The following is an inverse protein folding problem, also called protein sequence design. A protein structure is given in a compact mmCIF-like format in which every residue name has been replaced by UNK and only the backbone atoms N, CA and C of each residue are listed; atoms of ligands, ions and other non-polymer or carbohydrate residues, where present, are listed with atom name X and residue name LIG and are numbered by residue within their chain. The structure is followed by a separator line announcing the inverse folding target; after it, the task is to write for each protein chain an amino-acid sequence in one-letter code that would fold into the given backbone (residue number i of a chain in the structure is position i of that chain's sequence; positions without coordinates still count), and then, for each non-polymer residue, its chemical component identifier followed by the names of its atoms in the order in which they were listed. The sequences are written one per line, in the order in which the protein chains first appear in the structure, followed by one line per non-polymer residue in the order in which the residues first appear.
data_IF_440747635684
#
_entry.id   IF_440747635684
#
_cell.length_a   1.000
_cell.length_b   1.000
_cell.length_c   1.000
_cell.angle_alpha   90.00
_cell.angle_beta   90.00
_cell.angle_gamma   90.00
#
_symmetry.space_group_name_H-M   'P 1'
#
loop_
_entity.id
_entity.type
_entity.pdbx_description
1 polymer ?
#
# COMPACT_ATOMS: atom_id res chain seq x y z
N UNK A 1 -4.58 -22.78 -62.14
CA UNK A 1 -5.20 -24.33 -61.66
C UNK A 1 -5.93 -24.76 -60.39
N UNK A 2 -7.45 -24.22 -60.66
CA UNK A 2 -8.47 -24.98 -61.17
C UNK A 2 -8.98 -25.36 -59.48
N UNK A 3 -9.78 -24.74 -58.77
CA UNK A 3 -11.26 -24.92 -58.73
C UNK A 3 -11.38 -26.27 -58.04
N UNK A 4 -11.82 -26.12 -57.15
CA UNK A 4 -13.55 -26.85 -56.68
C UNK A 4 -14.05 -26.47 -55.67
N UNK A 5 -15.39 -26.19 -55.51
CA UNK A 5 -16.31 -25.73 -54.85
C UNK A 5 -17.33 -27.15 -54.51
N UNK A 6 -17.81 -27.07 -53.27
CA UNK A 6 -18.81 -28.37 -52.48
C UNK A 6 -19.48 -27.73 -51.95
N UNK A 7 -20.44 -27.32 -52.23
CA UNK A 7 -22.32 -26.93 -51.43
C UNK A 7 -22.56 -27.77 -50.98
N UNK A 8 -23.49 -27.63 -49.67
CA UNK A 8 -24.74 -28.93 -49.38
C UNK A 8 -24.98 -28.51 -47.84
N UNK A 9 -26.11 -27.98 -47.89
CA UNK A 9 -27.29 -28.37 -47.42
C UNK A 9 -27.56 -27.92 -45.93
N UNK A 10 -28.84 -27.19 -45.52
CA UNK A 10 -29.17 -27.02 -44.66
C UNK A 10 -30.60 -27.94 -44.37
N UNK A 11 -30.87 -28.59 -43.57
CA UNK A 11 -32.97 -28.35 -43.84
C UNK A 11 -32.96 -28.12 -41.83
N UNK A 12 -34.13 -27.65 -42.41
CA UNK A 12 -35.02 -26.54 -41.73
C UNK A 12 -36.16 -27.19 -40.60
N UNK A 13 -36.32 -26.36 -39.99
CA UNK A 13 -37.70 -26.17 -38.64
C UNK A 13 -38.36 -27.37 -38.55
N UNK A 14 -38.15 -27.58 -37.12
CA UNK A 14 -39.75 -27.33 -35.79
C UNK A 14 -39.54 -26.91 -34.48
N UNK A 15 -40.99 -26.32 -34.58
CA UNK A 15 -41.58 -25.99 -33.32
C UNK A 15 -41.69 -26.60 -32.17
N UNK A 16 -41.34 -25.64 -31.14
CA UNK A 16 -42.09 -26.48 -29.55
C UNK A 16 -42.29 -25.64 -28.71
N UNK A 17 -43.35 -24.91 -28.57
CA UNK A 17 -43.64 -24.32 -27.64
C UNK A 17 -43.76 -24.63 -25.94
N UNK A 18 -43.46 -23.85 -24.80
CA UNK A 18 -44.29 -24.20 -23.80
C UNK A 18 -43.39 -23.23 -22.55
N UNK A 19 -44.32 -22.51 -22.26
CA UNK A 19 -44.05 -22.49 -20.34
C UNK A 19 -42.92 -20.96 -20.00
N UNK A 20 -43.39 -20.12 -19.76
CA UNK A 20 -42.78 -18.90 -18.49
C UNK A 20 -43.23 -19.45 -17.20
N UNK A 21 -42.79 -19.77 -16.05
CA UNK A 21 -43.00 -19.67 -14.73
C UNK A 21 -43.32 -18.29 -14.47
N UNK A 22 -44.48 -17.73 -13.68
CA UNK A 22 -44.50 -16.44 -12.64
C UNK A 22 -43.93 -16.48 -11.75
N UNK A 23 -43.83 -15.49 -11.54
CA UNK A 23 -43.61 -14.52 -10.19
C UNK A 23 -44.04 -15.17 -9.05
N UNK A 24 -43.77 -15.30 -7.93
CA UNK A 24 -44.66 -15.41 -6.88
C UNK A 24 -44.82 -13.64 -6.03
N UNK A 25 -45.95 -13.88 -5.37
CA UNK A 25 -46.63 -12.60 -5.07
C UNK A 25 -46.05 -12.07 -3.43
N UNK A 26 -46.25 -10.86 -3.73
CA UNK A 26 -46.26 -10.42 -2.14
C UNK A 26 -47.32 -10.20 -1.30
N UNK A 27 -46.81 -10.93 0.02
CA UNK A 27 -48.00 -10.30 1.03
C UNK A 27 -48.26 -9.11 1.64
N UNK A 28 -49.30 -8.83 1.36
CA UNK A 28 -50.25 -7.40 2.11
C UNK A 28 -50.23 -7.42 3.21
N UNK A 29 -50.17 -6.14 3.88
CA UNK A 29 -50.58 -5.37 4.95
C UNK A 29 -51.21 -5.95 6.28
N UNK A 30 -51.05 -6.06 7.28
CA UNK A 30 -52.16 -5.99 8.34
C UNK A 30 -52.24 -4.56 9.47
N UNK A 31 -52.03 -4.19 9.54
CA UNK A 31 -52.50 -3.06 10.71
C UNK A 31 -53.43 -3.51 11.48
N UNK A 32 -53.76 -2.40 13.02
CA UNK A 32 -54.22 -2.92 14.00
C UNK A 32 -54.27 -3.33 15.20
N UNK A 33 -53.97 -3.25 16.39
CA UNK A 33 -54.78 -2.68 17.23
C UNK A 33 -54.52 -2.56 18.62
N UNK A 34 -54.38 -1.21 19.52
CA UNK A 34 -54.98 -1.23 20.79
C UNK A 34 -53.42 -1.62 22.10
N UNK A 35 -53.33 -0.13 22.14
CA UNK A 35 -52.99 0.77 23.48
C UNK A 35 -54.30 -0.03 24.72
N UNK A 36 -54.41 0.54 26.24
CA UNK A 36 -53.28 0.89 26.98
C UNK A 36 -53.00 0.40 28.38
N UNK A 37 -52.36 0.91 29.14
CA UNK A 37 -52.20 1.99 30.52
C UNK A 37 -52.24 0.99 31.46
N UNK A 38 -51.42 0.80 32.09
CA UNK A 38 -51.17 1.11 33.75
C UNK A 38 -49.85 1.95 34.30
N UNK A 39 -50.21 2.82 35.10
CA UNK A 39 -49.22 3.56 35.71
C UNK A 39 -48.63 2.87 37.03
N UNK A 40 -47.77 3.83 37.54
CA UNK A 40 -47.06 3.77 38.76
C UNK A 40 -45.75 2.84 39.26
N UNK A 41 -44.63 3.33 39.45
CA UNK A 41 -44.35 3.99 40.94
C UNK A 41 -42.69 4.60 41.12
N UNK A 42 -42.60 5.59 41.50
CA UNK A 42 -41.44 6.73 41.66
C UNK A 42 -40.31 5.89 42.82
N UNK A 43 -39.10 6.24 42.30
CA UNK A 43 -38.00 6.64 43.15
C UNK A 43 -36.44 5.19 43.15
N UNK A 44 -35.73 5.65 43.39
CA UNK A 44 -34.99 6.96 43.48
C UNK A 44 -34.14 7.68 42.80
N UNK A 45 -33.64 9.00 42.98
CA UNK A 45 -32.34 9.48 42.68
C UNK A 45 -31.40 8.94 42.93
N UNK A 46 -30.52 8.65 41.65
CA UNK A 46 -29.24 8.37 41.94
C UNK A 46 -28.08 9.04 40.67
N UNK A 47 -27.48 9.80 41.76
CA UNK A 47 -26.11 10.15 41.73
C UNK A 47 -25.16 10.97 40.32
N UNK A 48 -25.15 11.47 40.00
CA UNK A 48 -24.38 12.44 38.85
C UNK A 48 -22.97 11.49 38.19
N UNK A 49 -23.22 10.80 36.74
CA UNK A 49 -22.49 10.77 36.45
C UNK A 49 -21.68 11.82 35.72
N UNK A 50 -19.70 11.82 36.42
CA UNK A 50 -19.21 12.76 35.44
C UNK A 50 -19.49 13.13 34.62
N UNK A 51 -19.89 14.44 33.71
CA UNK A 51 -19.71 15.22 32.35
C UNK A 51 -18.45 14.41 31.63
N UNK A 52 -18.25 14.01 30.74
CA UNK A 52 -17.49 13.72 29.57
C UNK A 52 -16.92 14.84 28.93
N UNK A 53 -15.98 15.72 29.47
CA UNK A 53 -15.53 16.56 28.92
C UNK A 53 -14.64 16.14 27.32
N UNK A 54 -14.61 16.57 26.54
CA UNK A 54 -13.73 16.73 25.81
C UNK A 54 -12.30 17.08 26.21
N UNK A 55 -11.31 16.23 26.48
CA UNK A 55 -10.21 16.50 26.37
C UNK A 55 -9.67 16.64 24.80
N UNK A 56 -9.29 17.93 25.04
CA UNK A 56 -8.58 19.14 24.20
C UNK A 56 -7.00 18.00 24.71
N UNK A 57 -6.71 17.83 23.52
CA UNK A 57 -5.12 17.48 23.02
C UNK A 57 -4.38 18.27 24.03
N UNK A 58 -4.30 17.36 25.57
CA UNK A 58 -3.38 17.34 26.43
C UNK A 58 -2.03 17.48 25.49
N UNK A 59 -0.79 18.25 26.32
CA UNK A 59 0.24 18.77 26.51
C UNK A 59 1.12 16.70 26.00
N UNK A 60 1.61 17.03 25.31
CA UNK A 60 2.74 14.97 25.17
C UNK A 60 3.28 15.24 26.16
N UNK A 61 3.30 13.87 27.09
CA UNK A 61 4.21 13.72 27.60
C UNK A 61 5.17 13.40 26.58
N UNK A 62 6.79 13.34 27.02
CA UNK A 62 7.66 13.29 25.46
C UNK A 62 8.08 11.86 26.21
N UNK A 63 6.79 11.13 25.38
CA UNK A 63 7.43 9.76 24.97
C UNK A 63 7.68 9.55 24.05
N UNK A 64 8.34 8.04 24.06
CA UNK A 64 9.48 7.67 22.75
C UNK A 64 8.53 7.71 21.30
N UNK A 65 8.81 8.30 20.06
CA UNK A 65 7.51 8.16 18.94
C UNK A 65 7.76 6.07 18.96
N UNK A 66 6.34 5.79 18.70
CA UNK A 66 5.96 4.38 18.70
C UNK A 66 5.92 4.18 17.15
N UNK A 67 6.82 3.50 16.88
CA UNK A 67 6.60 3.29 14.97
C UNK A 67 6.26 1.58 15.23
N UNK A 68 5.01 0.98 14.37
CA UNK A 68 4.57 -0.17 14.10
C UNK A 68 6.03 0.01 12.43
N UNK A 69 5.80 -1.61 12.45
CA UNK A 69 6.63 -2.48 11.12
C UNK A 69 6.05 -3.72 10.60
N UNK A 70 6.25 -4.31 9.55
CA UNK A 70 5.95 -5.49 9.39
C UNK A 70 6.83 -6.71 10.11
N UNK A 71 7.02 -6.63 10.59
CA UNK A 71 7.27 -7.71 11.69
C UNK A 71 7.61 -9.14 11.30
N UNK A 72 8.38 -10.32 11.78
CA UNK A 72 9.44 -10.12 13.03
C UNK A 72 10.29 -8.51 13.19
N UNK A 73 11.50 -8.84 14.28
CA UNK A 73 12.35 -8.18 13.76
C UNK A 73 13.40 -8.80 12.53
N UNK A 74 14.37 -8.42 12.42
CA UNK A 74 15.17 -8.93 10.96
C UNK A 74 14.74 -8.41 9.66
N UNK A 75 13.43 -8.29 9.89
CA UNK A 75 12.89 -8.23 8.29
C UNK A 75 13.41 -6.94 7.33
N UNK A 76 13.49 -6.62 6.26
CA UNK A 76 13.34 -5.71 5.30
C UNK A 76 12.32 -4.35 5.63
N UNK A 77 11.53 -4.62 6.09
CA UNK A 77 10.81 -3.60 7.29
C UNK A 77 11.36 -2.82 8.30
N UNK A 78 11.60 -3.55 9.08
CA UNK A 78 12.58 -3.09 10.10
C UNK A 78 13.64 -2.28 9.51
N UNK A 79 15.13 -2.52 8.84
CA UNK A 79 15.85 -1.87 8.03
C UNK A 79 14.88 -0.68 7.43
N UNK A 80 14.14 -0.57 6.63
CA UNK A 80 13.02 0.23 6.43
C UNK A 80 13.39 1.62 7.29
N UNK A 81 12.33 0.72 8.41
CA UNK A 81 12.20 1.85 10.00
C UNK A 81 13.15 2.11 10.67
N UNK A 82 14.21 1.67 10.50
CA UNK A 82 15.43 2.30 11.01
C UNK A 82 16.55 2.97 9.90
N UNK A 83 16.42 2.82 8.68
CA UNK A 83 16.74 3.89 7.33
C UNK A 83 16.16 5.91 7.84
N UNK A 84 14.75 5.37 7.97
CA UNK A 84 13.81 6.62 8.45
C UNK A 84 14.08 7.12 9.35
N UNK A 85 14.24 6.95 10.39
CA UNK A 85 14.41 6.75 12.07
C UNK A 85 14.95 8.77 11.89
N UNK A 86 16.04 8.66 11.53
CA UNK A 86 16.36 10.32 10.96
C UNK A 86 15.52 11.34 10.66
N UNK A 87 14.84 10.60 9.66
CA UNK A 87 14.08 11.77 8.86
C UNK A 87 12.56 11.89 10.25
N UNK A 88 11.86 11.16 10.61
CA UNK A 88 10.80 11.20 11.85
C UNK A 88 11.06 11.69 13.01
N UNK A 89 12.24 11.70 13.65
CA UNK A 89 12.77 11.58 15.14
C UNK A 89 13.22 13.05 15.47
N UNK A 90 13.64 13.74 14.40
CA UNK A 90 14.08 15.03 14.51
C UNK A 90 15.46 14.93 15.39
N UNK A 91 15.74 16.10 16.30
CA UNK A 91 16.46 15.59 17.53
C UNK A 91 16.26 14.72 18.47
N UNK A 92 15.35 14.37 18.50
CA UNK A 92 15.02 13.25 19.55
C UNK A 92 14.82 11.42 18.56
N UNK A 93 16.13 11.55 17.92
CA UNK A 93 16.24 10.08 17.35
C UNK A 93 16.44 9.00 18.45
N UNK A 94 16.89 8.79 19.52
CA UNK A 94 16.97 8.08 20.27
C UNK A 94 15.77 7.70 20.87
N UNK A 95 15.00 8.16 21.05
CA UNK A 95 13.26 7.72 21.58
C UNK A 95 12.29 7.16 20.53
N UNK A 96 13.31 6.35 19.85
CA UNK A 96 11.91 5.89 18.66
C UNK A 96 11.38 4.19 19.65
N UNK A 97 10.55 3.65 19.40
CA UNK A 97 10.10 2.71 19.79
C UNK A 97 9.59 1.93 18.45
N UNK A 98 10.63 0.79 18.16
CA UNK A 98 10.00 -0.20 17.08
C UNK A 98 9.17 -1.47 17.22
N UNK A 99 7.60 -1.28 16.51
CA UNK A 99 6.45 -1.92 17.09
C UNK A 99 5.94 -2.83 16.18
N UNK A 100 6.98 -4.55 16.10
CA UNK A 100 7.06 -5.44 14.95
C UNK A 100 5.31 -5.66 15.04
N UNK A 101 4.57 -6.05 13.63
CA UNK A 101 3.31 -6.25 13.47
C UNK A 101 3.40 -7.26 13.01
N UNK A 102 2.05 -8.06 13.01
CA UNK A 102 2.00 -9.43 12.35
C UNK A 102 1.61 -9.55 11.02
N UNK A 103 1.10 -8.29 10.50
CA UNK A 103 1.23 -8.04 9.13
C UNK A 103 0.86 -6.76 9.10
N UNK A 104 0.71 -5.94 7.35
CA UNK A 104 0.77 -4.70 7.32
C UNK A 104 -1.19 -4.32 7.61
N UNK A 105 -1.86 -4.88 7.72
CA UNK A 105 -3.05 -4.24 8.04
C UNK A 105 -2.93 -4.37 9.90
N UNK A 106 -2.15 -4.82 10.60
CA UNK A 106 -2.23 -4.76 11.62
C UNK A 106 -1.26 -3.47 12.09
N UNK A 107 -0.48 -3.05 11.35
CA UNK A 107 0.82 -2.09 11.26
C UNK A 107 0.00 -0.82 11.06
N UNK A 108 -0.79 -0.68 9.95
CA UNK A 108 -1.71 0.83 9.73
C UNK A 108 -3.25 0.39 11.29
N UNK A 109 -3.67 -0.43 11.57
CA UNK A 109 -4.48 -0.48 12.53
C UNK A 109 -3.55 -0.08 13.73
N UNK A 110 -2.71 -0.21 14.08
CA UNK A 110 -2.18 0.08 15.18
C UNK A 110 -2.04 1.92 15.43
N UNK A 111 -1.82 2.20 14.33
CA UNK A 111 -1.74 3.70 14.04
C UNK A 111 -3.42 4.14 14.10
N UNK A 112 -4.41 3.60 13.89
CA UNK A 112 -5.39 3.33 13.45
C UNK A 112 -6.13 3.92 15.00
N UNK A 113 -5.60 3.36 15.84
CA UNK A 113 -6.11 3.01 17.57
C UNK A 113 -5.02 3.58 17.70
N UNK A 114 -4.59 4.41 17.47
CA UNK A 114 -3.54 5.07 18.87
C UNK A 114 -2.37 4.17 19.44
N UNK A 115 -2.09 2.86 19.47
CA UNK A 115 -1.14 1.56 19.92
C UNK A 115 0.19 2.47 19.17
N UNK A 116 -0.05 3.23 17.57
CA UNK A 116 1.71 3.61 17.45
C UNK A 116 1.25 5.18 16.68
N UNK A 117 2.28 6.03 16.74
CA UNK A 117 2.20 6.94 16.11
C UNK A 117 2.00 7.43 14.50
N UNK A 118 2.95 6.16 14.36
CA UNK A 118 3.20 6.29 12.76
C UNK A 118 3.51 4.67 12.24
N UNK A 119 3.56 4.10 11.02
CA UNK A 119 3.74 3.00 10.59
C UNK A 119 4.75 2.90 9.40
N UNK A 120 5.58 2.31 9.12
CA UNK A 120 6.12 1.71 8.02
C UNK A 120 5.87 0.72 7.26
N UNK A 121 5.87 0.85 6.31
CA UNK A 121 5.47 -0.55 5.59
C UNK A 121 5.70 -0.76 4.08
N UNK A 122 5.88 -1.87 3.24
CA UNK A 122 6.45 -1.91 2.35
C UNK A 122 5.06 -1.72 1.53
N UNK A 123 4.97 -0.45 0.12
CA UNK A 123 4.15 -0.55 -1.05
C UNK A 123 4.35 -0.77 -2.47
N UNK A 124 5.68 -0.64 -2.91
CA UNK A 124 6.32 -1.33 -4.20
C UNK A 124 7.40 -2.28 -4.26
N UNK A 125 7.43 -3.39 -4.85
CA UNK A 125 8.69 -4.02 -5.26
C UNK A 125 8.92 -4.12 -6.73
N UNK A 126 10.19 -3.85 -6.71
CA UNK A 126 10.65 -3.57 -8.20
C UNK A 126 10.62 -4.95 -8.91
N UNK A 127 10.29 -5.90 -8.42
CA UNK A 127 9.93 -7.21 -9.08
C UNK A 127 8.91 -7.65 -9.21
N UNK A 128 7.75 -7.80 -8.48
CA UNK A 128 6.43 -8.04 -8.13
C UNK A 128 5.77 -7.18 -8.32
N UNK A 129 6.10 -6.03 -8.29
CA UNK A 129 5.06 -4.30 -8.17
C UNK A 129 4.64 -3.85 -7.26
N UNK A 130 3.01 -3.53 -7.05
CA UNK A 130 2.67 -3.06 -5.76
C UNK A 130 2.18 -4.01 -4.68
N UNK A 131 2.77 -3.74 -3.22
CA UNK A 131 2.31 -4.47 -2.36
C UNK A 131 1.00 -4.12 -2.23
N UNK A 132 -0.15 -5.47 -2.70
CA UNK A 132 -1.66 -5.38 -2.85
C UNK A 132 -2.40 -5.17 -1.00
N UNK A 133 -1.77 -5.51 -0.03
CA UNK A 133 -2.19 -5.29 1.52
C UNK A 133 -1.99 -3.94 1.98
N UNK A 134 -0.89 -3.76 1.80
CA UNK A 134 -0.62 -2.20 1.83
C UNK A 134 -1.87 -0.91 1.24
N UNK A 135 -1.88 -1.22 -0.10
CA UNK A 135 -3.01 -0.18 -0.97
C UNK A 135 -4.60 -0.75 -0.31
N UNK A 136 -5.09 -1.72 -0.37
CA UNK A 136 -6.21 -1.88 -0.07
C UNK A 136 -6.78 -1.50 1.23
N UNK A 137 -5.12 -1.65 2.32
CA UNK A 137 -5.87 -0.62 3.56
C UNK A 137 -5.63 -0.03 3.82
N UNK A 138 -4.99 1.42 3.03
CA UNK A 138 -4.74 2.61 2.97
C UNK A 138 -5.98 3.00 2.07
N UNK A 139 -6.29 2.36 1.00
CA UNK A 139 -7.70 2.29 0.52
C UNK A 139 -9.51 2.55 1.54
N UNK A 140 -8.99 1.78 2.28
CA UNK A 140 -10.27 1.74 3.62
C UNK A 140 -9.86 2.38 4.53
N UNK A 141 -11.09 2.42 5.08
CA UNK A 141 -11.29 3.39 6.66
C UNK A 141 -10.73 4.00 7.02
N UNK A 142 -10.63 4.63 8.16
CA UNK A 142 -10.31 5.91 8.72
C UNK A 142 -8.71 6.55 7.54
N UNK A 143 -9.11 7.79 7.39
CA UNK A 143 -7.91 8.12 6.56
C UNK A 143 -6.57 7.94 7.39
N UNK A 144 -5.41 7.52 6.62
CA UNK A 144 -3.83 7.65 7.17
C UNK A 144 -3.10 8.49 5.90
N UNK A 145 -1.89 9.13 6.06
CA UNK A 145 -1.55 9.90 5.32
C UNK A 145 0.20 9.82 5.09
N UNK A 146 0.72 9.05 3.82
CA UNK A 146 2.08 9.14 3.60
C UNK A 146 2.59 10.20 3.94
N UNK A 147 3.78 10.13 4.82
CA UNK A 147 4.63 11.62 5.10
C UNK A 147 5.96 11.79 4.74
N UNK A 148 7.00 10.13 4.02
CA UNK A 148 8.06 9.94 3.53
C UNK A 148 8.02 8.47 3.17
N UNK A 149 9.08 8.21 2.21
CA UNK A 149 9.61 6.93 1.74
C UNK A 149 10.75 6.58 1.86
N UNK A 150 11.10 5.54 1.77
CA UNK A 150 12.62 5.02 1.72
C UNK A 150 12.57 3.88 0.20
N UNK A 151 13.53 3.55 0.18
CA UNK A 151 13.86 2.78 -0.88
C UNK A 151 15.04 1.35 -0.03
N UNK A 152 15.11 0.13 0.06
CA UNK A 152 16.13 -0.50 0.27
C UNK A 152 15.93 -1.90 -0.61
N UNK A 153 17.39 -2.13 -1.14
CA UNK A 153 18.10 -2.96 -1.45
C UNK A 153 17.34 -4.59 -0.65
N UNK A 154 16.96 -5.33 -2.15
CA UNK A 154 16.73 -6.46 -1.54
C UNK A 154 17.86 -7.67 -2.07
N UNK A 155 18.40 -7.67 -1.19
CA UNK A 155 19.77 -8.74 -0.81
C UNK A 155 19.32 -9.98 0.12
N UNK A 156 19.96 -11.06 -0.24
CA UNK A 156 20.00 -12.13 0.94
C UNK A 156 21.44 -12.53 1.17
N UNK A 157 21.22 -13.33 2.60
CA UNK A 157 22.38 -14.21 3.32
C UNK A 157 21.60 -15.40 3.70
N UNK A 158 22.62 -16.32 3.33
CA UNK A 158 22.33 -17.89 3.62
C UNK A 158 23.26 -18.03 4.66
N UNK A 159 22.32 -18.59 5.90
CA UNK A 159 22.78 -18.40 6.70
C UNK A 159 22.68 -19.97 7.73
N UNK A 160 23.37 -20.59 8.43
CA UNK A 160 23.47 -22.07 9.18
C UNK A 160 23.72 -21.89 10.53
N UNK A 161 23.27 -22.48 11.26
CA UNK A 161 23.38 -22.57 12.78
C UNK A 161 24.74 -22.48 13.38
N UNK A 162 25.15 -21.10 14.07
CA UNK A 162 26.73 -21.45 14.48
C UNK A 162 28.05 -22.48 14.24
N UNK A 163 26.94 -23.42 14.86
CA UNK A 163 27.83 -24.86 15.78
C UNK A 163 27.84 -26.23 14.80
N UNK A 164 27.12 -25.54 13.66
CA UNK A 164 27.19 -26.27 12.62
C UNK A 164 28.08 -25.80 11.71
N UNK A 165 28.87 -27.20 11.02
CA UNK A 165 29.88 -27.37 9.93
C UNK A 165 29.68 -27.97 8.60
N UNK A 166 29.01 -26.97 8.19
CA UNK A 166 28.31 -27.26 7.02
C UNK A 166 28.66 -26.56 6.32
N UNK A 167 29.10 -27.18 4.79
CA UNK A 167 29.38 -26.39 3.51
C UNK A 167 28.00 -26.35 2.32
N UNK A 168 28.06 -25.65 1.40
CA UNK A 168 27.03 -25.24 0.47
C UNK A 168 26.32 -26.89 -0.37
N UNK A 169 27.67 -27.60 -0.49
CA UNK A 169 27.28 -29.14 -1.28
C UNK A 169 26.59 -29.82 -0.29
N UNK A 170 26.66 -29.35 0.98
CA UNK A 170 26.11 -30.57 2.09
C UNK A 170 24.42 -30.09 2.58
N UNK A 171 24.15 -28.86 1.60
CA UNK A 171 22.57 -28.20 2.32
C UNK A 171 21.31 -29.39 1.64
N UNK A 172 20.41 -29.79 1.87
CA UNK A 172 19.59 -30.49 1.61
C UNK A 172 17.68 -29.94 2.21
N UNK A 173 17.85 -28.88 3.04
CA UNK A 173 16.37 -28.06 3.26
C UNK A 173 17.33 -26.75 3.55
N UNK A 174 15.86 -25.79 2.43
CA UNK A 174 16.58 -24.15 2.84
C UNK A 174 14.98 -23.76 2.95
N UNK A 175 14.88 -23.04 4.66
CA UNK A 175 13.92 -22.39 5.06
C UNK A 175 13.98 -20.93 4.31
N UNK A 176 12.90 -20.50 3.90
CA UNK A 176 12.89 -19.22 3.55
C UNK A 176 11.17 -18.94 3.17
N UNK A 177 10.80 -17.55 2.89
CA UNK A 177 9.70 -17.22 2.07
C UNK A 177 9.49 -17.93 0.94
N UNK A 178 8.56 -17.65 -0.27
CA UNK A 178 8.35 -17.93 -1.35
C UNK A 178 8.91 -16.88 -2.38
N UNK A 179 8.76 -16.43 -1.88
CA UNK A 179 9.43 -15.01 -2.73
C UNK A 179 10.82 -14.63 -2.92
N UNK A 180 11.40 -15.19 -1.50
CA UNK A 180 13.13 -14.75 -1.65
C UNK A 180 13.63 -16.19 -2.06
N UNK A 181 12.89 -17.03 -2.09
CA UNK A 181 13.30 -18.31 -2.68
C UNK A 181 13.27 -18.49 -4.13
N UNK A 182 12.11 -17.32 -4.88
CA UNK A 182 12.06 -17.13 -6.37
C UNK A 182 13.24 -16.15 -6.47
N UNK A 183 13.55 -15.64 -5.84
CA UNK A 183 14.30 -14.43 -6.25
C UNK A 183 16.11 -14.93 -5.70
N UNK A 184 16.47 -16.10 -5.72
CA UNK A 184 18.02 -16.44 -5.15
C UNK A 184 17.87 -18.06 -6.06
N UNK A 185 16.80 -18.29 -6.72
CA UNK A 185 16.61 -19.66 -7.31
C UNK A 185 17.97 -20.06 -8.43
N UNK A 186 18.32 -19.05 -8.73
CA UNK A 186 19.60 -19.57 -10.20
C UNK A 186 20.35 -19.46 -9.53
N UNK A 187 20.87 -18.48 -8.26
CA UNK A 187 22.16 -18.88 -7.67
C UNK A 187 22.21 -19.71 -6.62
N UNK A 188 21.26 -20.44 -6.32
CA UNK A 188 20.84 -21.72 -5.55
C UNK A 188 21.14 -22.76 -6.36
N UNK A 189 20.89 -22.84 -7.52
CA UNK A 189 20.99 -24.24 -8.14
C UNK A 189 22.39 -24.27 -9.26
N UNK A 190 23.21 -22.85 -9.15
CA UNK A 190 24.55 -22.92 -9.44
C UNK A 190 25.57 -23.60 -8.14
N UNK A 191 25.22 -23.34 -7.16
CA UNK A 191 26.20 -23.39 -5.93
C UNK A 191 25.91 -23.86 -5.10
N UNK A 192 24.61 -24.41 -4.94
CA UNK A 192 23.66 -25.50 -3.67
C UNK A 192 23.98 -26.71 -4.75
N UNK A 193 22.72 -26.69 -5.73
CA UNK A 193 22.98 -28.09 -6.54
C UNK A 193 20.83 -27.72 -6.77
N UNK A 194 20.44 -28.57 -7.78
CA UNK A 194 19.08 -28.55 -7.81
C UNK A 194 18.01 -29.49 -6.70
N UNK A 195 19.15 -30.15 -6.14
CA UNK A 195 18.26 -31.63 -5.12
C UNK A 195 17.73 -30.38 -4.03
N UNK A 196 17.99 -29.46 -3.59
CA UNK A 196 17.75 -28.47 -2.57
C UNK A 196 16.27 -28.44 -2.05
N UNK A 197 15.97 -29.08 -1.24
CA UNK A 197 14.37 -28.72 -0.89
C UNK A 197 13.80 -27.20 -0.48
N UNK A 198 12.92 -26.41 -1.22
CA UNK A 198 12.40 -25.36 -0.21
C UNK A 198 11.53 -25.83 1.38
N UNK A 199 12.02 -24.84 1.85
CA UNK A 199 11.06 -25.14 3.19
C UNK A 199 10.42 -23.75 3.16
N UNK A 200 8.98 -23.36 2.91
CA UNK A 200 8.58 -22.16 2.70
C UNK A 200 8.07 -22.01 4.28
N UNK A 201 8.21 -20.96 4.55
CA UNK A 201 8.08 -20.01 5.77
C UNK A 201 7.36 -18.81 6.02
N UNK A 202 6.85 -17.83 6.80
CA UNK A 202 5.85 -17.40 6.74
C UNK A 202 6.51 -15.60 6.58
N UNK A 203 7.91 -15.66 6.52
CA UNK A 203 8.74 -14.13 6.06
C UNK A 203 10.24 -15.21 6.34
N UNK A 204 11.31 -14.83 5.52
CA UNK A 204 12.77 -14.62 5.60
C UNK A 204 13.25 -14.46 7.34
N UNK A 205 12.87 -13.62 7.82
CA UNK A 205 13.34 -13.58 9.21
C UNK A 205 13.11 -14.50 10.00
N UNK A 206 11.57 -14.80 9.78
CA UNK A 206 10.97 -16.21 10.20
C UNK A 206 11.55 -17.43 10.78
N UNK A 207 11.81 -17.86 9.62
CA UNK A 207 13.00 -18.21 8.54
C UNK A 207 14.21 -18.59 9.64
N UNK A 208 15.02 -17.60 9.29
CA UNK A 208 16.20 -17.06 10.48
C UNK A 208 16.00 -17.52 11.67
N UNK A 209 14.64 -16.95 12.32
CA UNK A 209 14.16 -16.70 13.89
C UNK A 209 13.79 -18.60 14.30
N UNK A 210 13.63 -19.30 13.74
CA UNK A 210 13.06 -20.70 13.68
C UNK A 210 14.07 -21.55 13.45
N UNK A 211 15.11 -20.89 12.35
CA UNK A 211 16.61 -22.04 12.63
C UNK A 211 16.97 -21.99 13.89
N UNK A 212 17.60 -21.11 14.26
CA UNK A 212 18.34 -20.62 15.58
C UNK A 212 18.12 -21.24 16.97
N UNK A 213 16.31 -20.81 17.02
CA UNK A 213 15.64 -20.94 18.26
C UNK A 213 15.65 -22.28 18.36
N UNK A 214 14.87 -23.30 17.29
CA UNK A 214 14.16 -24.73 17.36
C UNK A 214 15.17 -25.34 16.63
N UNK A 215 16.02 -26.60 17.46
CA UNK A 215 16.73 -27.55 17.04
C UNK A 215 15.89 -28.59 15.65
N UNK A 216 14.52 -28.34 15.99
CA UNK A 216 13.92 -29.36 14.82
C UNK A 216 13.34 -28.50 13.95
N UNK A 217 13.38 -27.45 13.22
CA UNK A 217 13.22 -26.51 12.69
C UNK A 217 12.47 -26.77 11.51
N UNK A 218 13.62 -28.55 10.78
CA UNK A 218 13.10 -29.37 9.71
C UNK A 218 14.06 -28.62 8.80
N UNK A 219 15.11 -27.96 8.97
CA UNK A 219 16.05 -27.24 7.75
C UNK A 219 17.23 -26.95 7.78
N UNK A 220 18.18 -26.80 7.12
CA UNK A 220 19.96 -27.01 7.46
C UNK A 220 20.26 -25.97 7.14
N UNK A 221 19.68 -24.76 6.54
CA UNK A 221 19.73 -23.05 6.46
C UNK A 221 18.71 -22.52 6.82
N UNK A 222 18.84 -21.40 6.64
CA UNK A 222 17.92 -19.90 5.90
C UNK A 222 18.34 -18.85 5.30
N UNK A 223 17.81 -18.72 4.05
CA UNK A 223 17.18 -17.67 3.43
C UNK A 223 17.07 -16.22 3.78
N UNK A 224 17.57 -15.16 4.28
CA UNK A 224 17.08 -14.32 4.98
C UNK A 224 17.98 -12.94 4.68
N UNK A 225 17.51 -11.63 5.56
CA UNK A 225 18.37 -10.49 4.99
C UNK A 225 19.61 -10.58 5.63
N UNK A 226 20.63 -9.38 5.50
CA UNK A 226 21.67 -9.46 6.18
C UNK A 226 21.52 -9.25 8.00
N UNK A 227 20.53 -8.09 8.20
CA UNK A 227 19.98 -7.69 9.35
C UNK A 227 19.49 -8.87 10.15
N UNK A 228 18.50 -10.21 9.67
CA UNK A 228 18.37 -11.16 10.07
C UNK A 228 19.61 -12.10 10.66
N UNK A 229 20.18 -12.07 9.98
CA UNK A 229 21.74 -13.17 10.08
C UNK A 229 22.30 -12.40 11.17
N UNK A 230 22.30 -11.26 11.18
CA UNK A 230 22.71 -10.42 12.20
C UNK A 230 22.06 -10.30 13.56
N UNK A 231 20.68 -9.99 13.61
CA UNK A 231 19.85 -9.81 14.59
C UNK A 231 19.88 -11.79 15.53
N UNK A 232 19.62 -12.62 14.69
CA UNK A 232 19.89 -13.89 15.25
C UNK A 232 20.94 -14.59 15.39
N UNK A 233 21.95 -14.31 15.24
CA UNK A 233 23.84 -14.74 15.15
C UNK A 233 23.57 -15.94 14.25
N UNK A 234 23.39 -16.00 12.92
CA UNK A 234 23.57 -17.05 12.23
C UNK A 234 24.87 -17.10 11.40
N UNK A 235 25.39 -18.45 11.68
CA UNK A 235 26.60 -18.08 11.14
C UNK A 235 26.35 -18.40 9.16
N UNK A 236 26.62 -17.23 8.55
CA UNK A 236 27.06 -16.85 7.27
C UNK A 236 27.97 -17.93 6.09
N UNK A 237 27.39 -18.53 5.39
CA UNK A 237 27.61 -19.21 4.43
C UNK A 237 27.88 -18.78 2.84
N UNK A 238 26.66 -18.04 2.33
CA UNK A 238 26.97 -17.14 1.46
C UNK A 238 25.98 -15.30 1.86
N UNK A 239 26.81 -14.34 1.04
CA UNK A 239 25.77 -13.13 0.91
C UNK A 239 25.62 -12.74 -0.37
N UNK A 240 24.80 -11.56 -0.88
CA UNK A 240 24.63 -11.02 -2.21
C UNK A 240 24.17 -12.02 -3.01
N UNK A 241 23.09 -12.34 -2.84
CA UNK A 241 23.02 -13.97 -3.31
C UNK A 241 21.40 -13.75 -4.66
N UNK A 242 21.08 -12.52 -4.46
CA UNK A 242 19.94 -11.94 -5.34
C UNK A 242 20.44 -12.43 -6.85
N UNK A 243 19.39 -13.16 -7.66
CA UNK A 243 19.45 -13.48 -8.78
C UNK A 243 19.16 -12.27 -9.44
N UNK A 244 18.26 -10.99 -8.68
CA UNK A 244 18.54 -9.51 -9.50
C UNK A 244 19.32 -8.45 -8.28
N UNK A 245 20.21 -8.18 -8.47
CA UNK A 245 21.24 -7.19 -7.51
C UNK A 245 20.66 -6.18 -7.39
N UNK A 246 19.92 -5.28 -8.50
CA UNK A 246 19.12 -4.13 -8.62
C UNK A 246 17.37 -4.35 -7.64
N UNK A 247 17.47 -5.31 -7.51
CA UNK A 247 16.25 -5.36 -6.61
C UNK A 247 15.87 -4.57 -5.59
N UNK A 248 14.86 -3.59 -5.62
CA UNK A 248 14.42 -3.07 -4.31
C UNK A 248 12.93 -3.01 -3.87
N UNK A 249 12.79 -2.78 -2.80
CA UNK A 249 11.32 -2.87 -2.20
C UNK A 249 11.43 -1.02 -1.43
N UNK A 250 10.02 -0.52 -1.87
CA UNK A 250 9.90 0.81 -1.61
C UNK A 250 8.93 1.00 -0.62
N UNK A 251 9.54 1.53 0.93
CA UNK A 251 8.64 1.34 1.65
C UNK A 251 8.34 3.17 2.13
N UNK A 252 6.90 3.00 3.05
CA UNK A 252 6.74 4.36 3.25
C UNK A 252 5.80 4.27 4.58
N UNK A 253 6.24 5.31 5.13
CA UNK A 253 5.54 6.31 6.65
C UNK A 253 4.74 6.73 6.43
N UNK A 254 3.83 6.36 7.22
CA UNK A 254 2.22 6.37 7.15
C UNK A 254 2.25 7.13 8.66
N UNK A 255 0.97 8.04 8.52
CA UNK A 255 0.78 8.70 9.89
C UNK A 255 -0.37 9.04 10.00
N UNK A 256 -1.61 9.16 10.92
CA UNK A 256 -3.08 9.67 11.28
C UNK A 256 -2.72 11.06 10.01
N UNK A 257 -3.81 11.50 9.71
CA UNK A 257 -3.89 12.69 8.84
C UNK A 257 -3.50 14.20 9.76
N UNK A 258 -2.56 15.18 9.23
CA UNK A 258 -1.92 16.64 9.89
C UNK A 258 -1.28 17.08 8.86
N UNK A 259 -0.51 17.82 9.30
CA UNK A 259 0.70 18.44 8.58
C UNK A 259 1.25 17.35 6.96
N UNK A 260 0.91 18.32 6.02
CA UNK A 260 1.76 17.61 4.78
C UNK A 260 3.23 18.46 4.91
N UNK A 261 4.35 17.34 4.77
CA UNK A 261 5.44 17.91 5.02
C UNK A 261 5.65 19.10 3.56
N UNK A 262 6.77 19.71 4.01
CA UNK A 262 6.94 20.92 2.97
C UNK A 262 7.36 20.64 1.64
N UNK A 263 7.52 21.34 0.59
CA UNK A 263 8.02 21.26 -0.32
C UNK A 263 9.66 21.10 -0.65
N UNK A 264 9.89 20.10 -1.26
CA UNK A 264 11.42 19.95 -1.63
C UNK A 264 12.13 20.01 -2.94
N UNK A 265 10.98 20.31 -4.09
CA UNK A 265 10.86 19.97 -5.48
C UNK A 265 11.77 18.93 -5.88
N UNK A 266 11.57 17.78 -4.90
CA UNK A 266 11.96 16.43 -5.40
C UNK A 266 10.67 15.80 -4.67
N UNK A 267 9.50 15.84 -5.26
CA UNK A 267 8.49 15.58 -4.34
C UNK A 267 7.49 14.35 -5.22
N UNK A 268 6.60 13.84 -4.31
CA UNK A 268 5.63 12.86 -5.12
C UNK A 268 4.41 13.03 -3.95
N UNK A 269 3.52 12.91 -4.84
CA UNK A 269 2.20 12.48 -4.62
C UNK A 269 1.29 11.28 -4.55
N UNK A 270 0.78 10.56 -3.97
CA UNK A 270 -0.17 9.81 -3.63
C UNK A 270 -1.26 9.78 -3.87
N UNK A 271 -2.30 9.61 -4.23
CA UNK A 271 -3.50 9.54 -4.35
C UNK A 271 -4.33 8.20 -5.00
N UNK A 272 -5.62 7.72 -4.38
CA UNK A 272 -6.12 6.57 -5.18
C UNK A 272 -7.39 7.72 -5.53
N UNK A 273 -8.09 6.52 -7.22
CA UNK A 273 -9.17 7.44 -7.69
C UNK A 273 -9.74 6.07 -7.90
N UNK A 274 -11.27 6.56 -7.54
CA UNK A 274 -12.27 5.58 -7.86
C UNK A 274 -12.92 6.46 -9.39
N UNK A 275 -13.20 5.22 -10.51
CA UNK A 275 -13.84 5.90 -11.67
C UNK A 275 -15.10 5.85 -11.27
N UNK A 276 -15.94 6.85 -11.76
CA UNK A 276 -17.31 6.95 -11.93
C UNK A 276 -18.11 5.75 -12.26
N UNK A 277 -17.29 5.15 -13.59
CA UNK A 277 -18.12 3.60 -13.95
C UNK A 277 -17.12 2.81 -15.10
N UNK A 278 -17.30 1.96 -15.60
CA UNK A 278 -16.72 1.20 -16.57
C UNK A 278 -16.88 1.61 -18.32
N UNK A 279 -17.16 2.57 -18.27
CA UNK A 279 -17.24 3.19 -19.42
C UNK A 279 -16.02 3.75 -20.25
N UNK A 280 -16.27 3.48 -22.13
CA UNK A 280 -15.32 3.53 -23.01
C UNK A 280 -14.59 5.09 -22.60
N UNK A 281 -13.53 5.40 -22.55
CA UNK A 281 -12.79 6.34 -22.43
C UNK A 281 -12.72 6.82 -20.76
N UNK A 282 -13.16 6.24 -19.60
CA UNK A 282 -12.97 6.63 -18.02
C UNK A 282 -12.14 6.89 -17.69
N UNK A 283 -10.84 5.77 -18.09
CA UNK A 283 -9.55 5.64 -17.67
C UNK A 283 -8.92 7.25 -18.32
N UNK A 284 -8.96 7.20 -19.68
CA UNK A 284 -8.25 8.15 -20.47
C UNK A 284 -9.20 10.05 -19.79
N UNK A 285 -10.14 10.02 -20.14
CA UNK A 285 -10.50 11.23 -18.86
C UNK A 285 -10.00 11.65 -17.49
N UNK A 286 -9.75 10.13 -16.48
CA UNK A 286 -8.59 10.40 -15.71
C UNK A 286 -7.40 10.88 -15.77
N UNK A 287 -6.81 10.47 -16.70
CA UNK A 287 -5.43 10.73 -17.21
C UNK A 287 -5.03 11.94 -17.83
N UNK A 288 -5.99 12.43 -18.52
CA UNK A 288 -5.79 13.87 -18.85
C UNK A 288 -6.28 14.47 -18.12
N UNK A 289 -6.51 14.53 -16.82
CA UNK A 289 -6.39 15.52 -15.78
C UNK A 289 -4.63 15.87 -15.72
N UNK A 290 -4.47 14.79 -15.39
CA UNK A 290 -2.58 14.92 -15.22
C UNK A 290 -1.96 15.37 -16.48
N UNK A 291 -1.94 15.36 -17.57
CA UNK A 291 -1.33 15.18 -18.71
C UNK A 291 -1.76 16.55 -19.28
N UNK A 292 -3.14 17.38 -19.27
CA UNK A 292 -3.16 18.68 -19.57
C UNK A 292 -2.48 19.62 -18.90
N UNK A 293 -1.89 19.04 -17.72
CA UNK A 293 -1.23 20.19 -16.69
C UNK A 293 0.19 19.54 -16.72
N UNK A 294 0.35 18.96 -17.20
CA UNK A 294 1.85 18.60 -17.24
C UNK A 294 2.49 17.97 -15.98
N UNK A 295 2.20 17.02 -15.30
CA UNK A 295 1.53 16.16 -14.46
C UNK A 295 2.11 14.87 -14.94
N UNK A 296 3.61 14.29 -14.38
CA UNK A 296 4.05 12.95 -14.93
C UNK A 296 3.79 11.92 -13.61
N UNK A 297 3.27 10.90 -14.02
CA UNK A 297 2.75 9.62 -13.05
C UNK A 297 3.78 8.93 -13.07
N UNK A 298 4.68 8.42 -12.19
CA UNK A 298 5.63 7.68 -11.74
C UNK A 298 5.17 6.29 -11.18
N UNK A 299 3.77 5.76 -10.79
CA UNK A 299 3.26 4.57 -10.64
C UNK A 299 1.56 4.96 -10.62
N UNK A 300 0.81 3.91 -11.26
CA UNK A 300 -0.54 3.69 -11.52
C UNK A 300 -0.40 2.05 -11.57
N UNK A 301 -1.53 1.28 -10.67
CA UNK A 301 -1.80 0.57 -10.49
C UNK A 301 -3.77 0.66 -9.97
N UNK A 302 -4.48 -0.37 -10.74
CA UNK A 302 -5.52 -0.73 -10.83
C UNK A 302 -5.99 -1.70 -9.88
N UNK A 303 -7.40 -1.64 -9.17
CA UNK A 303 -7.96 -2.23 -8.33
C UNK A 303 -9.15 -2.26 -8.42
N UNK A 304 -9.60 -3.66 -8.65
CA UNK A 304 -11.13 -4.15 -8.64
C UNK A 304 -12.03 -3.27 -6.92
N UNK A 305 -12.56 -2.84 -6.89
CA UNK A 305 -13.39 -2.80 -5.76
C UNK A 305 -14.60 -2.95 -5.51
N UNK A 306 -14.67 -3.10 -4.31
CA UNK A 306 -15.86 -4.18 -3.39
C UNK A 306 -16.27 -5.31 -4.22
N UNK A 307 -14.85 -5.99 -4.76
CA UNK A 307 -15.52 -7.72 -4.98
C UNK A 307 -16.13 -7.36 -6.59
N UNK A 308 -16.59 -6.18 -7.24
CA UNK A 308 -17.31 -5.93 -8.49
C UNK A 308 -16.01 -5.41 -9.59
N UNK A 309 -16.02 -6.52 -11.03
CA UNK A 309 -15.38 -6.51 -11.91
C UNK A 309 -15.90 -5.43 -12.39
N UNK A 310 -16.50 -4.75 -12.55
CA UNK A 310 -17.32 -3.40 -13.52
C UNK A 310 -17.23 -1.95 -13.13
N UNK A 311 -16.17 -2.39 -11.27
CA UNK A 311 -15.74 -0.93 -10.60
C UNK A 311 -14.38 -1.13 -10.72
N UNK A 312 -13.24 -0.14 -10.91
CA UNK A 312 -11.88 -0.08 -10.61
C UNK A 312 -11.09 1.32 -9.66
N UNK A 313 -10.86 1.10 -8.85
CA UNK A 313 -9.66 2.32 -8.63
C UNK A 313 -8.36 2.03 -8.85
N UNK A 314 -7.73 3.21 -8.98
CA UNK A 314 -6.03 3.20 -9.39
C UNK A 314 -5.55 3.83 -8.07
N UNK A 315 -4.27 3.29 -7.68
CA UNK A 315 -3.03 4.21 -6.78
C UNK A 315 -2.43 4.47 -7.60
N UNK A 316 -2.22 5.85 -7.69
CA UNK A 316 -1.03 6.77 -8.20
C UNK A 316 -0.55 7.12 -7.75
N UNK A 317 0.63 7.37 -8.17
CA UNK A 317 1.63 8.39 -7.75
C UNK A 317 2.22 9.44 -8.62
N UNK A 318 2.03 10.36 -8.59
CA UNK A 318 2.39 11.56 -9.69
C UNK A 318 3.17 12.37 -8.80
N UNK A 319 4.33 12.99 -10.12
CA UNK A 319 5.72 13.89 -9.85
C UNK A 319 5.08 14.99 -9.39
N UNK A 320 5.78 15.63 -8.14
CA UNK A 320 5.24 17.05 -7.67
C UNK A 320 4.69 16.77 -6.14
N UNK A 321 4.74 18.61 -5.75
CA UNK A 321 4.28 18.47 -4.39
C UNK A 321 3.03 18.78 -4.75
N UNK A 322 1.98 18.98 -3.60
CA UNK A 322 0.57 19.34 -3.16
C UNK A 322 0.60 20.67 -3.46
N UNK A 323 1.95 21.51 -3.20
CA UNK A 323 1.63 23.36 -2.72
C UNK A 323 2.06 23.65 -4.53
N UNK A 324 2.31 22.71 -5.10
CA UNK A 324 2.43 23.18 -6.87
C UNK A 324 0.84 23.20 -7.43
N UNK A 325 0.85 24.36 -8.17
CA UNK A 325 -0.48 24.46 -9.04
C UNK A 325 -0.53 24.07 -9.42
N UNK A 326 0.12 22.96 -10.53
CA UNK A 326 -0.04 21.72 -11.58
C UNK A 326 -0.85 20.75 -10.96
N UNK A 327 -0.10 20.38 -9.80
CA UNK A 327 -0.73 19.13 -8.65
C UNK A 327 -2.23 19.90 -7.96
N UNK A 328 -2.25 20.84 -7.78
CA UNK A 328 -3.56 21.25 -6.72
C UNK A 328 -4.57 21.43 -8.23
N UNK A 329 -4.51 21.88 -9.86
CA UNK A 329 -5.04 21.88 -10.90
C UNK A 329 -5.92 20.41 -11.09
N UNK A 330 -4.55 19.34 -11.18
CA UNK A 330 -5.11 18.17 -11.52
C UNK A 330 -5.67 17.74 -10.52
N UNK A 331 -5.79 17.65 -8.63
CA UNK A 331 -6.13 16.98 -7.90
C UNK A 331 -7.50 17.51 -7.78
N UNK A 332 -7.69 18.97 -8.23
CA UNK A 332 -9.04 19.16 -8.30
C UNK A 332 -9.91 19.05 -9.52
N UNK A 333 -9.54 18.67 -10.52
CA UNK A 333 -10.14 17.95 -11.72
C UNK A 333 -10.10 16.40 -11.77
N UNK A 334 -9.39 15.76 -11.24
CA UNK A 334 -10.01 14.57 -10.52
C UNK A 334 -11.06 14.54 -9.87
N UNK A 335 -11.23 15.42 -8.59
CA UNK A 335 -12.25 15.63 -7.47
C UNK A 335 -13.59 15.88 -7.99
N UNK A 336 -13.74 16.41 -9.51
CA UNK A 336 -14.68 16.92 -10.22
C UNK A 336 -15.32 15.80 -10.77
N UNK A 337 -14.41 14.84 -11.90
CA UNK A 337 -14.40 14.06 -12.95
C UNK A 337 -14.48 12.56 -12.34
N UNK A 338 -14.06 12.10 -11.39
CA UNK A 338 -14.19 10.85 -10.41
C UNK A 338 -15.08 10.56 -9.21
N UNK A 339 -15.60 9.36 -9.22
CA UNK A 339 -16.22 9.35 -8.52
C UNK A 339 -15.67 9.61 -6.83
N UNK A 340 -14.81 9.27 -6.13
CA UNK A 340 -13.62 9.20 -5.40
C UNK A 340 -12.66 9.66 -5.47
N UNK A 341 -11.58 10.83 -4.81
CA UNK A 341 -10.71 10.93 -4.99
C UNK A 341 -10.13 10.76 -3.58
N UNK A 342 -9.01 10.00 -3.09
CA UNK A 342 -8.34 9.59 -2.22
C UNK A 342 -7.48 10.44 -1.76
N UNK A 343 -7.10 11.45 -0.89
CA UNK A 343 -5.98 11.83 -0.90
C UNK A 343 -4.81 10.90 0.42
N UNK A 344 -3.48 9.93 -0.03
CA UNK A 344 -2.60 9.23 0.70
C UNK A 344 -1.37 10.22 0.76
N UNK A 345 -1.47 11.09 0.57
CA UNK A 345 0.05 11.85 1.30
C UNK A 345 1.14 12.89 -0.40
N UNK A 346 1.35 13.71 0.19
CA UNK A 346 2.40 14.54 -0.46
C UNK A 346 3.92 14.70 0.29
N UNK A 347 5.38 14.00 -0.22
CA UNK A 347 6.31 13.89 0.30
C UNK A 347 7.80 13.87 -0.17
N UNK A 348 8.62 13.71 0.55
CA UNK A 348 9.92 14.16 -0.33
C UNK A 348 10.37 12.68 -1.36
N UNK A 349 10.54 12.15 -2.76
CA UNK A 349 11.08 11.47 -3.10
C UNK A 349 12.42 10.72 -2.50
N UNK A 350 12.25 9.41 -2.40
CA UNK A 350 13.89 8.19 -1.96
C UNK A 350 15.02 8.18 -2.56
N UNK A 351 14.20 9.28 -3.95
CA UNK A 351 15.51 9.27 -4.97
C UNK A 351 16.45 10.56 -4.64
N UNK A 352 15.25 11.80 -4.39
CA UNK A 352 16.01 13.40 -4.53
C UNK A 352 15.57 13.50 -5.89
N UNK A 353 15.06 12.89 -7.05
CA UNK A 353 15.58 13.25 -8.00
C UNK A 353 14.37 14.41 -8.11
N UNK A 354 15.13 15.56 -8.75
CA UNK A 354 13.81 16.68 -9.33
C UNK A 354 13.14 16.86 -10.03
N UNK A 355 11.95 16.80 -10.12
CA UNK A 355 11.12 16.52 -10.76
C UNK A 355 10.86 17.87 -12.19
N UNK A 356 10.89 17.27 -13.50
CA UNK A 356 11.36 18.42 -14.44
C UNK A 356 9.90 18.96 -14.64
N UNK A 357 9.67 20.20 -14.39
CA UNK A 357 8.32 20.95 -15.11
C UNK A 357 8.51 21.45 -16.44
N UNK A 358 7.65 20.98 -17.04
CA UNK A 358 7.14 21.52 -18.28
C UNK A 358 6.89 22.43 -18.59
N UNK A 359 7.22 23.50 -19.88
CA UNK A 359 7.15 25.02 -20.35
C UNK A 359 5.23 24.68 -20.04
N UNK A 360 4.80 26.10 -19.40
CA UNK A 360 3.45 26.50 -19.30
C UNK A 360 3.11 25.86 -18.16
N UNK A 361 3.97 25.42 -17.25
CA UNK A 361 3.14 24.23 -16.14
C UNK A 361 3.71 24.46 -14.80
N UNK A 362 4.76 25.97 -14.91
CA UNK A 362 5.54 26.14 -13.69
C UNK A 362 4.56 27.10 -12.89
N UNK A 363 4.54 26.94 -11.10
CA UNK A 363 3.75 27.87 -10.55
C UNK A 363 3.89 29.51 -10.95
N UNK A 364 4.89 29.82 -11.44
CA UNK A 364 4.43 31.28 -12.06
C UNK A 364 3.60 31.12 -13.17
N UNK A 365 3.73 30.26 -14.35
CA UNK A 365 2.67 29.81 -15.51
C UNK A 365 1.52 30.33 -15.55
N UNK A 366 1.16 29.64 -14.00
CA UNK A 366 -0.43 29.46 -13.37
C UNK A 366 -0.82 30.82 -12.87
N UNK A 367 -0.23 31.75 -11.84
CA UNK A 367 -0.04 32.95 -11.34
C UNK A 367 -0.19 33.76 -12.74
N UNK A 368 0.33 33.70 -13.76
CA UNK A 368 0.65 34.67 -14.56
C UNK A 368 -1.08 34.88 -15.86
N UNK A 369 -0.91 34.04 -15.58
CA UNK A 369 -2.53 33.54 -16.54
C UNK A 369 -3.80 33.88 -15.52
N UNK A 370 -3.51 33.56 -14.50
CA UNK A 370 -4.97 34.01 -13.12
C UNK A 370 -4.70 35.50 -13.85
N UNK A 371 -3.91 36.61 -13.51
CA UNK A 371 -3.64 37.71 -13.44
C UNK A 371 -4.31 38.14 -14.93
N UNK A 372 -3.80 37.61 -15.59
CA UNK A 372 -4.32 38.14 -17.24
C UNK A 372 -6.05 37.99 -17.00
N UNK A 373 -6.03 36.73 -16.33
CA UNK A 373 -7.71 36.76 -16.45
C UNK A 373 -8.59 37.51 -15.45
N UNK A 374 -8.14 38.34 -14.80
CA UNK A 374 -8.20 39.35 -13.70
C UNK A 374 -8.07 40.78 -14.16
N UNK A 375 -7.08 40.94 -15.19
CA UNK A 375 -7.44 42.18 -16.37
C UNK A 375 -8.39 42.58 -17.23
N UNK A 376 -8.52 40.93 -18.17
CA UNK A 376 -9.77 40.44 -19.06
C UNK A 376 -10.96 41.01 -17.65
N UNK A 377 -11.29 40.31 -16.85
CA UNK A 377 -12.55 40.76 -15.96
C UNK A 377 -12.72 41.99 -15.54
N UNK A 378 -11.48 42.98 -15.20
CA UNK A 378 -11.48 44.70 -15.05
C UNK A 378 -12.13 45.18 -16.10
N UNK A 379 -12.08 44.77 -17.50
CA UNK A 379 -12.19 45.57 -19.08
C UNK A 379 -10.75 46.37 -19.63
N UNK A 380 -9.88 45.51 -18.55
CA UNK A 380 -8.37 46.09 -19.19
C UNK A 380 -8.22 45.22 -20.41
N UNK A 381 -8.04 45.98 -21.89
CA UNK A 381 -7.22 45.37 -23.13
C UNK A 381 -6.17 44.82 -22.48
N UNK A 382 -5.59 43.36 -22.88
CA UNK A 382 -4.24 43.09 -22.25
C UNK A 382 -4.02 42.36 -23.75
#
# INVERSE_FOLDING_TARGET
MSISAAEGQQPDANAGHTAKPALPAQPTDLAADLAPAHTTDLAPVQTAQPTNTPQLPGSRVVGALRVSFLGPFGTFCEQAARQMQAEFAGEAADSVQLLPATGVENALRMVRTGQADRAVVPIENSVEGGVNATLDTLAHGQPLTIVAETQVPIDFTLICRPDADLELSQLRRIGTHPHAWAQTREWIAQNVGDQVMHIPTTSTAGAAKLLLEDPESGYDAALCSAVSAQTYAGKVLASGIADNPEAKTRFVLVSPPGSIPAPTGADKTTVQVTLPGNEAGALLNMLEQFSARGVNLSRIESRPVGGHFDRYAFSIDLEGHLEEERVKAALVGLHRTCAEVRFLGSYPRADRARTKIQRGTANLDFATARAWLDEVRAGRAV
#
